data_IF_948629719758
#
_entry.id   IF_948629719758
#
_cell.length_a   1.000
_cell.length_b   1.000
_cell.length_c   1.000
_cell.angle_alpha   90.00
_cell.angle_beta   90.00
_cell.angle_gamma   90.00
#
_symmetry.space_group_name_H-M   'P 1'
#
loop_
_entity.id
_entity.type
_entity.pdbx_description
1 polymer ?
#
# COMPACT_ATOMS: atom_id res chain seq x y z
N UNK A 1 16.46 -8.74 9.18
CA UNK A 1 17.17 -10.14 8.75
C UNK A 1 16.27 -11.31 9.28
N UNK A 2 16.41 -11.15 10.84
CA UNK A 2 15.72 -12.05 11.61
C UNK A 2 14.61 -12.16 11.52
N UNK A 3 13.79 -11.09 11.50
CA UNK A 3 12.08 -11.50 11.12
C UNK A 3 11.92 -12.31 9.45
N UNK A 4 13.04 -12.09 8.52
CA UNK A 4 12.70 -12.80 7.44
C UNK A 4 13.44 -14.26 7.38
N UNK A 5 13.92 -14.82 8.18
CA UNK A 5 14.72 -15.87 8.83
C UNK A 5 13.35 -16.30 9.60
N UNK A 6 13.20 -16.19 10.25
CA UNK A 6 12.23 -16.72 10.83
C UNK A 6 10.27 -17.23 10.41
N UNK A 7 10.18 -16.06 9.72
CA UNK A 7 9.27 -16.23 8.94
C UNK A 7 9.11 -16.52 7.08
N UNK A 8 9.99 -17.43 6.76
CA UNK A 8 9.74 -17.73 5.02
C UNK A 8 8.55 -17.37 4.49
N UNK A 9 7.60 -16.78 4.79
CA UNK A 9 6.02 -16.58 4.41
C UNK A 9 6.16 -15.12 4.04
N UNK A 10 7.21 -14.34 4.84
CA UNK A 10 7.07 -13.21 4.51
C UNK A 10 8.16 -12.63 3.71
N UNK A 11 7.18 -12.17 2.41
CA UNK A 11 8.14 -11.00 1.29
C UNK A 11 8.87 -9.84 1.35
N UNK A 12 8.78 -9.38 2.47
CA UNK A 12 9.34 -8.18 2.81
C UNK A 12 9.29 -7.73 4.56
N UNK A 13 9.75 -6.88 4.64
CA UNK A 13 10.01 -6.25 5.92
C UNK A 13 10.18 -4.83 6.36
N UNK A 14 9.59 -4.16 6.91
CA UNK A 14 10.00 -2.75 7.27
C UNK A 14 10.00 -2.43 8.56
N UNK A 15 9.90 -1.25 8.74
CA UNK A 15 9.81 -0.50 10.48
C UNK A 15 9.47 0.54 10.27
N UNK A 16 8.89 1.62 11.22
CA UNK A 16 8.57 2.79 12.00
C UNK A 16 9.83 3.82 11.75
N UNK A 17 9.62 4.81 10.88
CA UNK A 17 10.61 5.94 11.08
C UNK A 17 10.30 7.14 11.65
N UNK A 18 11.33 7.87 11.81
CA UNK A 18 11.58 9.41 12.86
C UNK A 18 11.56 10.34 11.92
N UNK A 19 11.01 11.26 11.39
CA UNK A 19 11.36 12.45 10.30
C UNK A 19 12.06 13.00 11.36
N UNK A 20 13.25 13.79 10.36
CA UNK A 20 13.53 14.92 10.98
C UNK A 20 13.98 15.99 9.48
N UNK A 21 13.84 17.03 10.37
CA UNK A 21 14.41 18.24 9.03
C UNK A 21 13.29 19.38 9.32
N UNK A 22 12.45 19.52 7.85
CA UNK A 22 11.21 20.62 7.96
C UNK A 22 10.09 20.18 8.96
N UNK A 23 10.15 18.61 9.11
CA UNK A 23 9.25 18.48 10.19
C UNK A 23 9.34 17.14 10.91
N UNK A 24 9.58 17.97 12.14
CA UNK A 24 9.79 16.36 13.38
C UNK A 24 8.33 15.75 13.55
N UNK A 25 8.34 13.92 12.87
CA UNK A 25 6.99 13.56 13.53
C UNK A 25 7.68 11.61 13.24
N UNK A 26 6.48 10.98 14.02
CA UNK A 26 6.90 9.72 13.79
C UNK A 26 6.23 9.22 13.08
N UNK A 27 6.13 8.48 12.07
CA UNK A 27 5.30 7.40 10.64
C UNK A 27 5.02 6.10 11.27
N UNK A 28 4.25 6.10 12.15
CA UNK A 28 4.00 4.83 12.60
C UNK A 28 2.82 3.60 11.94
N UNK A 29 3.45 3.66 10.58
CA UNK A 29 2.43 2.75 9.49
C UNK A 29 2.36 1.40 9.60
N UNK A 30 1.04 0.50 10.34
CA UNK A 30 0.84 -0.75 10.35
C UNK A 30 1.89 -1.48 11.52
N UNK A 31 1.76 -2.65 12.03
CA UNK A 31 2.29 -3.43 13.07
C UNK A 31 2.63 -4.87 12.83
N UNK A 32 3.29 -5.37 13.13
CA UNK A 32 3.51 -6.70 12.64
C UNK A 32 3.36 -7.54 11.39
N UNK A 33 2.36 -8.45 11.15
CA UNK A 33 2.24 -9.49 9.94
C UNK A 33 1.13 -8.93 9.59
N UNK A 34 1.26 -8.49 7.64
CA UNK A 34 0.10 -7.99 7.11
C UNK A 34 -0.06 -8.67 5.78
N UNK A 35 -0.86 -9.80 6.02
CA UNK A 35 -1.30 -11.14 4.88
C UNK A 35 -1.79 -10.27 3.95
N UNK A 36 -2.80 -9.12 3.95
CA UNK A 36 -3.38 -8.95 2.87
C UNK A 36 -3.41 -7.50 2.78
N UNK A 37 -2.48 -6.50 2.14
CA UNK A 37 -2.48 -5.51 2.40
C UNK A 37 -3.30 -4.54 1.38
N UNK A 38 -3.84 -5.36 0.25
CA UNK A 38 -4.29 -4.68 -0.99
C UNK A 38 -5.72 -3.36 -0.25
N UNK A 39 -6.63 -3.84 1.01
CA UNK A 39 -7.17 -2.91 1.87
C UNK A 39 -6.92 -1.83 1.94
N UNK A 40 -5.52 -1.81 2.10
CA UNK A 40 -5.12 -0.74 3.10
C UNK A 40 -4.23 -0.01 2.13
N UNK A 41 -3.56 -0.46 1.13
CA UNK A 41 -3.03 0.20 -0.20
C UNK A 41 -4.08 0.47 -0.93
N UNK A 42 -5.52 0.41 -0.62
CA UNK A 42 -6.15 1.18 -1.85
C UNK A 42 -6.59 2.44 -1.12
N UNK A 43 -6.25 2.37 -0.07
CA UNK A 43 -6.76 3.61 0.57
C UNK A 43 -5.30 4.88 1.07
N UNK A 44 -3.74 4.19 0.97
CA UNK A 44 -2.62 4.86 0.42
C UNK A 44 -1.31 4.00 0.87
N UNK A 45 -0.55 4.61 0.34
CA UNK A 45 0.56 3.62 0.48
C UNK A 45 0.95 3.72 1.55
N UNK A 46 1.28 2.55 2.69
CA UNK A 46 1.35 2.51 3.93
C UNK A 46 2.89 2.07 4.44
N UNK A 47 3.30 1.45 3.28
CA UNK A 47 4.68 1.09 3.53
C UNK A 47 6.12 1.87 2.84
N UNK A 48 6.41 2.28 4.30
CA UNK A 48 8.16 3.04 3.55
C UNK A 48 8.99 2.29 3.34
N UNK A 49 8.95 2.37 2.02
CA UNK A 49 9.73 1.80 0.70
C UNK A 49 12.00 2.37 1.72
N UNK A 50 12.14 2.93 2.11
CA UNK A 50 13.08 3.43 2.75
C UNK A 50 13.75 2.95 3.57
N UNK A 51 12.61 2.17 4.25
CA UNK A 51 12.95 0.80 5.22
C UNK A 51 13.00 -0.75 4.75
N UNK A 52 12.56 -0.70 3.51
CA UNK A 52 12.00 -2.15 3.32
C UNK A 52 13.34 -2.71 3.10
N UNK A 53 13.18 -4.18 3.49
CA UNK A 53 14.13 -4.94 3.09
C UNK A 53 13.66 -6.33 2.40
N UNK A 54 14.03 -6.63 1.45
CA UNK A 54 12.78 -7.54 -0.11
C UNK A 54 13.50 -8.98 0.01
N UNK A 55 12.45 -9.88 0.02
CA UNK A 55 12.96 -11.15 -0.41
C UNK A 55 13.33 -11.52 -1.37
N UNK A 56 14.60 -11.37 -2.40
CA UNK A 56 14.97 -11.61 -3.43
C UNK A 56 14.08 -12.46 -4.30
N UNK A 57 14.15 -13.92 -3.47
CA UNK A 57 13.38 -15.20 -4.04
C UNK A 57 12.07 -15.01 -4.39
N UNK A 58 11.06 -14.68 -3.42
CA UNK A 58 10.31 -13.83 -3.88
C UNK A 58 9.77 -13.47 -5.05
N UNK A 59 10.55 -11.95 -5.40
CA UNK A 59 10.83 -11.25 -6.18
C UNK A 59 10.97 -11.84 -7.90
N UNK A 60 11.79 -12.74 -7.52
CA UNK A 60 12.22 -13.56 -8.63
C UNK A 60 11.10 -15.13 -9.24
N UNK A 61 10.90 -15.24 -8.33
CA UNK A 61 9.43 -16.90 -8.76
C UNK A 61 8.23 -15.82 -9.05
N UNK A 62 8.19 -14.37 -8.28
CA UNK A 62 6.91 -14.03 -9.10
C UNK A 62 6.92 -13.04 -10.13
N UNK A 63 8.50 -13.00 -11.06
CA UNK A 63 8.62 -12.36 -11.62
C UNK A 63 8.10 -10.26 -11.50
N UNK A 64 8.10 -10.05 -10.49
CA UNK A 64 8.29 -8.83 -9.63
C UNK A 64 9.84 -8.12 -9.85
N UNK A 65 9.07 -7.03 -10.60
CA UNK A 65 10.35 -5.85 -10.45
C UNK A 65 9.59 -4.57 -9.70
N UNK A 66 10.81 -3.38 -10.22
CA UNK A 66 9.89 -1.72 -10.58
C UNK A 66 9.63 -1.39 -11.49
N UNK A 67 8.23 -0.84 -12.13
CA UNK A 67 8.26 -0.33 -12.96
C UNK A 67 7.91 0.81 -13.20
N UNK A 68 7.40 1.14 -14.42
CA UNK A 68 7.59 2.84 -14.61
C UNK A 68 6.39 3.49 -14.59
N UNK A 69 6.33 3.54 -12.91
CA UNK A 69 5.07 4.60 -12.27
C UNK A 69 5.63 5.85 -11.55
N UNK A 70 5.77 7.06 -12.73
CA UNK A 70 6.60 8.12 -11.78
C UNK A 70 6.13 8.52 -10.47
N UNK A 71 7.23 8.86 -9.54
CA UNK A 71 6.88 9.07 -8.47
C UNK A 71 6.30 7.95 -7.19
N UNK A 72 6.01 6.89 -8.04
CA UNK A 72 5.11 6.38 -7.15
C UNK A 72 5.41 4.40 -7.92
N UNK A 73 6.73 4.36 -7.95
CA UNK A 73 7.48 3.12 -8.61
C UNK A 73 7.14 2.42 -6.99
N UNK A 74 7.17 2.26 -5.77
CA UNK A 74 7.56 1.49 -4.69
C UNK A 74 5.83 1.53 -4.26
N UNK A 75 4.76 2.41 -4.78
CA UNK A 75 3.67 2.37 -4.02
C UNK A 75 3.27 0.75 -5.00
N UNK A 76 3.70 0.73 -6.42
CA UNK A 76 2.97 -0.03 -7.70
C UNK A 76 3.70 -1.29 -7.06
N UNK A 77 5.22 -1.86 -6.84
CA UNK A 77 5.63 -2.75 -6.16
C UNK A 77 5.26 -3.41 -4.83
N UNK A 78 4.52 -2.38 -4.04
CA UNK A 78 3.84 -3.07 -3.33
C UNK A 78 2.46 -3.65 -3.13
N UNK A 79 1.77 -2.86 -4.64
CA UNK A 79 0.13 -3.69 -5.26
C UNK A 79 0.83 -5.03 -6.22
N UNK A 80 1.82 -5.08 -6.97
CA UNK A 80 1.97 -5.98 -7.51
C UNK A 80 2.20 -7.14 -6.39
N UNK A 81 3.21 -6.94 -5.37
CA UNK A 81 3.50 -7.67 -4.17
C UNK A 81 2.05 -8.57 -3.65
N UNK A 82 1.35 -7.62 -3.35
CA UNK A 82 0.42 -7.90 -2.71
C UNK A 82 -1.01 -8.85 -3.93
N UNK A 83 -1.24 -8.53 -4.63
CA UNK A 83 -1.71 -9.54 -5.67
C UNK A 83 -1.47 -11.08 -5.79
N UNK A 84 -0.17 -11.07 -5.77
CA UNK A 84 0.50 -12.47 -5.92
C UNK A 84 0.66 -13.17 -4.39
N UNK A 85 -0.09 -13.00 -3.34
CA UNK A 85 -0.12 -13.08 -1.89
C UNK A 85 0.88 -12.59 -1.34
N UNK A 86 1.93 -11.93 -1.30
CA UNK A 86 2.92 -11.29 -0.61
C UNK A 86 2.16 -11.13 0.93
N UNK A 87 2.87 -11.60 1.78
CA UNK A 87 3.23 -11.07 3.21
C UNK A 87 4.06 -10.50 3.84
N UNK A 88 3.54 -8.75 4.22
CA UNK A 88 4.38 -8.12 4.67
C UNK A 88 4.78 -7.76 6.28
N UNK A 89 6.01 -7.85 7.32
CA UNK A 89 6.03 -7.49 8.37
C UNK A 89 6.40 -5.85 8.54
N UNK A 90 5.96 -5.53 9.50
CA UNK A 90 6.26 -4.52 10.36
C UNK A 90 6.60 -4.41 11.61
N UNK A 91 8.06 -3.86 11.73
CA UNK A 91 8.47 -4.00 12.72
C UNK A 91 7.99 -2.44 13.62
N UNK A 92 7.22 -2.58 14.68
CA UNK A 92 6.80 -1.31 15.67
C UNK A 92 7.73 -0.60 16.29
N UNK A 93 9.00 -0.56 15.49
CA UNK A 93 10.21 0.40 15.86
C UNK A 93 10.45 1.58 15.24
N UNK A 94 11.31 2.52 15.76
CA UNK A 94 11.51 3.97 14.71
C UNK A 94 13.03 3.17 14.46
N UNK A 95 13.30 2.67 13.91
CA UNK A 95 14.76 2.07 12.95
C UNK A 95 14.93 3.14 11.90
N UNK A 96 14.70 3.86 11.11
CA UNK A 96 14.70 4.55 10.27
C UNK A 96 14.42 6.17 10.64
N UNK A 97 15.63 7.16 10.65
CA UNK A 97 15.69 8.57 10.51
C UNK A 97 15.04 8.90 9.21
N UNK A 98 14.34 9.80 8.76
CA UNK A 98 13.71 9.72 7.35
C UNK A 98 13.34 11.43 7.03
N UNK A 99 14.59 11.93 6.37
CA UNK A 99 14.68 13.39 5.99
C UNK A 99 13.24 13.89 5.16
N UNK A 100 12.68 15.10 6.15
CA UNK A 100 12.01 15.94 5.24
C UNK A 100 12.55 17.28 4.64
N UNK A 101 12.31 17.47 3.54
CA UNK A 101 12.57 19.33 2.52
C UNK A 101 11.92 19.43 1.57
N UNK A 102 12.31 20.77 1.54
CA UNK A 102 11.41 21.23 0.14
C UNK A 102 11.91 20.08 -1.08
N UNK A 103 13.21 19.96 -0.82
CA UNK A 103 13.22 19.36 -2.18
C UNK A 103 13.12 17.56 -2.74
N UNK A 104 12.22 17.06 -1.42
CA UNK A 104 11.52 15.81 -2.09
C UNK A 104 11.21 15.48 -2.85
N UNK A 105 11.00 14.47 -3.88
CA UNK A 105 10.09 14.34 -4.83
C UNK A 105 8.89 14.28 -4.98
N UNK A 106 8.40 13.91 -3.48
CA UNK A 106 6.88 13.61 -2.95
C UNK A 106 6.38 15.56 -2.76
N UNK A 107 7.30 16.62 -2.11
CA UNK A 107 7.22 18.21 -2.42
C UNK A 107 7.20 18.60 -3.54
N UNK A 108 8.06 18.14 -4.58
CA UNK A 108 8.16 18.83 -5.93
C UNK A 108 7.29 18.23 -7.04
N UNK A 109 6.93 16.96 -6.98
CA UNK A 109 5.70 15.88 -8.41
C UNK A 109 4.49 15.39 -7.39
N UNK A 110 3.76 16.02 -6.44
CA UNK A 110 2.30 15.89 -5.51
C UNK A 110 1.91 15.64 -6.47
N UNK A 111 1.52 16.62 -7.73
CA UNK A 111 0.40 16.55 -8.14
C UNK A 111 0.88 15.26 -9.18
N UNK A 112 1.68 14.98 -9.95
CA UNK A 112 2.31 13.73 -10.33
C UNK A 112 2.27 12.55 -10.13
N UNK A 113 2.33 12.36 -8.44
CA UNK A 113 2.12 11.75 -7.73
C UNK A 113 0.82 10.73 -7.27
N UNK A 114 0.28 11.72 -7.20
CA UNK A 114 -1.47 12.22 -6.95
C UNK A 114 -1.80 10.98 -8.46
N UNK A 115 -1.50 11.37 -9.44
CA UNK A 115 -2.75 11.33 -10.49
C UNK A 115 -1.79 9.66 -10.81
N UNK A 116 -0.81 8.98 -10.40
CA UNK A 116 -0.08 7.64 -10.55
C UNK A 116 -0.69 6.84 -9.45
N UNK A 117 -0.94 7.63 -8.44
CA UNK A 117 -1.46 6.70 -7.47
C UNK A 117 -2.66 6.52 -7.41
N UNK A 118 -3.45 7.51 -8.32
CA UNK A 118 -5.21 7.02 -8.54
C UNK A 118 -4.93 5.88 -9.74
N UNK A 119 -3.94 5.83 -10.89
CA UNK A 119 -4.20 4.72 -11.13
C UNK A 119 -3.89 3.68 -10.97
N UNK A 120 -3.26 3.80 -9.67
CA UNK A 120 -2.22 2.09 -9.23
C UNK A 120 -3.65 1.58 -8.37
N UNK A 121 -4.38 2.89 -7.52
CA UNK A 121 -5.28 2.62 -6.83
C UNK A 121 -6.92 1.77 -8.23
N UNK A 122 -6.72 2.39 -9.09
CA UNK A 122 -7.61 1.59 -10.53
C UNK A 122 -7.40 0.14 -10.14
N UNK A 123 -6.29 -0.40 -10.58
CA UNK A 123 -4.99 -1.45 -10.86
C UNK A 123 -5.76 -2.30 -9.65
N UNK A 124 -5.62 -1.70 -8.78
CA UNK A 124 -5.97 -2.80 -7.34
C UNK A 124 -7.38 -3.09 -7.46
N UNK A 125 -8.39 -2.31 -7.51
CA UNK A 125 -9.81 -2.80 -7.67
C UNK A 125 -10.04 -3.51 -9.20
N UNK A 126 -9.37 -3.52 -10.10
CA UNK A 126 -9.49 -4.11 -11.27
C UNK A 126 -8.93 -5.58 -10.87
N UNK A 127 -7.75 -6.12 -10.59
CA UNK A 127 -7.35 -7.25 -9.68
C UNK A 127 -8.15 -7.82 -9.12
N UNK A 128 -9.10 -7.04 -8.33
CA UNK A 128 -9.93 -8.11 -7.17
C UNK A 128 -11.15 -8.21 -8.11
N UNK A 129 -11.56 -7.63 -9.28
CA UNK A 129 -12.92 -8.17 -9.54
C UNK A 129 -12.28 -8.93 -11.33
N UNK A 130 -11.59 -9.55 -11.27
CA UNK A 130 -11.46 -10.32 -12.36
C UNK A 130 -11.76 -11.33 -12.41
N UNK A 131 -13.34 -11.24 -12.60
CA UNK A 131 -14.47 -11.72 -12.85
C UNK A 131 -15.19 -11.24 -13.87
N UNK A 132 -15.43 -11.62 -15.11
CA UNK A 132 -16.05 -10.98 -16.26
C UNK A 132 -17.64 -10.26 -15.78
N UNK A 133 -18.19 -10.76 -15.02
CA UNK A 133 -19.41 -10.37 -14.25
C UNK A 133 -19.72 -9.63 -13.63
N UNK A 134 -18.53 -8.94 -12.71
CA UNK A 134 -18.26 -7.65 -11.62
C UNK A 134 -18.76 -6.82 -12.40
N UNK A 135 -19.37 -5.57 -12.38
CA UNK A 135 -19.75 -4.11 -12.51
C UNK A 135 -18.60 -3.25 -11.57
N UNK A 136 -17.32 -3.25 -12.75
CA UNK A 136 -16.13 -2.70 -12.19
C UNK A 136 -16.46 -1.18 -11.69
N UNK A 137 -17.18 -0.57 -12.61
CA UNK A 137 -17.91 0.71 -12.75
C UNK A 137 -18.61 0.97 -11.47
N UNK A 138 -19.34 0.08 -10.82
CA UNK A 138 -20.01 0.61 -9.51
C UNK A 138 -19.22 0.07 -8.23
N UNK A 139 -18.06 -0.72 -8.19
CA UNK A 139 -16.82 -0.55 -7.05
C UNK A 139 -16.07 1.13 -7.11
N UNK A 140 -15.32 1.37 -8.37
CA UNK A 140 -15.08 2.56 -8.48
C UNK A 140 -16.26 4.06 -7.86
N UNK A 141 -17.52 3.52 -8.07
CA UNK A 141 -17.96 4.62 -7.99
C UNK A 141 -17.95 4.48 -6.48
N UNK A 142 -18.36 3.44 -6.12
CA UNK A 142 -18.46 3.38 -4.55
C UNK A 142 -17.32 3.80 -3.42
N UNK A 143 -15.99 3.70 -4.56
CA UNK A 143 -15.01 3.64 -3.41
C UNK A 143 -14.73 5.40 -3.45
N UNK A 144 -14.96 5.91 -4.90
CA UNK A 144 -14.88 7.40 -5.14
C UNK A 144 -16.48 8.00 -4.23
N UNK A 145 -17.07 7.46 -3.76
CA UNK A 145 -18.36 8.01 -3.05
C UNK A 145 -17.69 7.94 -1.93
N UNK A 146 -16.69 6.98 -1.46
CA UNK A 146 -16.26 6.82 0.08
C UNK A 146 -15.17 7.82 0.25
N UNK A 147 -14.60 7.96 -0.78
CA UNK A 147 -13.34 9.61 -0.74
C UNK A 147 -13.93 10.79 -0.75
N UNK A 148 -14.73 10.37 -1.20
CA UNK A 148 -15.89 12.06 -1.24
C UNK A 148 -16.33 12.32 0.41
N UNK A 149 -16.78 11.26 0.91
CA UNK A 149 -17.27 10.96 2.29
C UNK A 149 -16.37 11.46 3.15
N UNK A 150 -15.04 10.70 2.71
CA UNK A 150 -13.96 11.31 3.68
C UNK A 150 -13.61 12.65 3.42
N UNK A 151 -13.34 13.15 2.65
CA UNK A 151 -13.06 14.33 2.61
C UNK A 151 -14.04 15.79 3.26
N UNK A 152 -15.41 15.22 3.12
CA UNK A 152 -15.87 16.04 4.12
C UNK A 152 -16.14 15.54 5.74
N UNK A 153 -15.40 14.99 5.62
CA UNK A 153 -15.42 14.36 7.33
C UNK A 153 -16.48 13.50 7.86
N UNK A 154 -17.00 13.28 6.94
CA UNK A 154 -18.61 12.34 7.20
C UNK A 154 -17.64 10.90 7.21
N UNK A 155 -16.66 10.26 6.78
CA UNK A 155 -16.33 9.01 6.85
C UNK A 155 -14.72 8.93 7.22
N UNK A 156 -14.60 8.24 7.77
CA UNK A 156 -12.98 8.03 8.51
C UNK A 156 -12.15 7.37 7.80
N UNK A 157 -11.24 7.62 7.34
CA UNK A 157 -10.00 6.65 7.07
C UNK A 157 -10.21 5.33 7.02
N UNK A 158 -10.35 4.83 8.20
CA UNK A 158 -10.70 3.31 9.16
C UNK A 158 -11.70 3.04 8.81
N UNK A 159 -13.04 3.60 8.75
CA UNK A 159 -13.90 2.93 8.32
C UNK A 159 -14.16 2.65 6.85
N UNK A 160 -13.37 3.84 5.92
CA UNK A 160 -13.32 3.05 4.29
C UNK A 160 -12.02 1.84 4.58
N UNK A 161 -11.24 1.51 5.14
CA UNK A 161 -10.39 0.41 5.39
C UNK A 161 -11.14 -0.67 5.67
N UNK A 162 -11.94 -0.41 6.76
CA UNK A 162 -12.79 -1.16 7.44
C UNK A 162 -14.07 -2.15 6.39
N UNK A 163 -14.58 -1.12 5.38
CA UNK A 163 -15.76 -1.49 4.81
C UNK A 163 -14.75 -2.16 3.87
N UNK A 164 -14.05 -1.74 3.10
CA UNK A 164 -12.95 -2.49 1.73
C UNK A 164 -12.56 -3.61 2.24
N UNK A 165 -11.92 -3.81 3.16
CA UNK A 165 -11.36 -5.43 3.82
C UNK A 165 -12.98 -6.32 3.97
N UNK A 166 -13.78 -5.60 4.60
CA UNK A 166 -15.25 -6.61 4.71
C UNK A 166 -15.25 -7.07 2.94
N UNK A 167 -15.80 -6.05 1.90
CA UNK A 167 -15.91 -6.10 0.90
C UNK A 167 -15.45 -7.29 -0.40
N UNK A 168 -13.67 -6.78 0.01
CA UNK A 168 -12.85 -7.68 -0.34
C UNK A 168 -12.13 -9.24 -0.01
N UNK A 169 -13.05 -9.47 1.38
CA UNK A 169 -13.25 -10.71 2.28
C UNK A 169 -14.17 -11.41 1.05
N UNK A 170 -15.28 -10.91 1.04
CA UNK A 170 -16.94 -11.50 0.04
C UNK A 170 -16.85 -11.95 -0.93
N UNK A 171 -16.10 -10.80 -1.43
CA UNK A 171 -15.40 -11.49 -3.58
C UNK A 171 -14.53 -11.96 -3.65
N UNK A 172 -13.74 -12.35 -2.79
CA UNK A 172 -12.75 -13.61 -2.31
C UNK A 172 -13.19 -14.98 -2.20
N UNK A 173 -14.07 -15.08 -1.61
CA UNK A 173 -15.45 -15.97 -0.84
C UNK A 173 -15.79 -16.64 -1.83
N UNK A 174 -16.43 -15.57 -2.73
CA UNK A 174 -17.48 -16.38 -3.98
C UNK A 174 -16.68 -16.72 -4.92
N UNK A 175 -15.17 -16.71 -5.17
CA UNK A 175 -14.34 -17.46 -6.04
C UNK A 175 -13.95 -19.26 -5.84
#
# INVERSE_FOLDING_TARGET
IAILDAYPEVAACMCWAKTFGLVEKGLCRGNGIIRDALPELLCSNILIHSSAMLRKSFLLSHKIQYKDYPYAEDYKLWVDMSIVGACFWVVPKYLLKYRTSCEQVSAKHATEQEATAVRIKNEILLALLNDENNNIASLQNIYSIMEYMNAQGVLSSNSIRMIMSILFKEIRVRK
#
